data_IF_952850796476
#
_entry.id   IF_952850796476
#
_cell.length_a   1.000
_cell.length_b   1.000
_cell.length_c   1.000
_cell.angle_alpha   90.00
_cell.angle_beta   90.00
_cell.angle_gamma   90.00
#
_symmetry.space_group_name_H-M   'P 1'
#
loop_
_entity.id
_entity.type
_entity.pdbx_description
1 polymer ?
#
# COMPACT_ATOMS: atom_id res chain seq x y z
N UNK A 1 8.32 -4.73 -4.00
CA UNK A 1 9.58 -3.47 -5.12
C UNK A 1 9.03 -2.21 -4.64
N UNK A 2 7.35 -1.78 -5.18
CA UNK A 2 7.59 -0.52 -5.82
C UNK A 2 7.33 0.64 -4.34
N UNK A 3 6.48 -0.24 -3.21
CA UNK A 3 6.71 0.88 -1.94
C UNK A 3 8.21 1.00 -1.76
N UNK A 4 9.43 0.25 -1.79
CA UNK A 4 10.66 0.42 -1.54
C UNK A 4 11.57 1.26 -2.76
N UNK A 5 11.04 1.57 -3.91
CA UNK A 5 11.37 2.40 -5.24
C UNK A 5 10.62 3.52 -4.57
N UNK A 6 9.74 3.67 -4.22
CA UNK A 6 9.01 4.93 -4.36
C UNK A 6 9.39 5.17 -2.71
N UNK A 7 9.56 5.08 -1.39
CA UNK A 7 10.66 5.40 -0.66
C UNK A 7 11.76 6.05 -0.63
N UNK A 8 12.53 5.33 -1.74
CA UNK A 8 14.07 5.85 -2.19
C UNK A 8 13.44 7.47 -3.18
N UNK A 9 12.83 7.18 -3.21
CA UNK A 9 12.92 8.51 -4.61
C UNK A 9 12.11 9.47 -3.27
N UNK A 10 11.64 9.15 -2.37
CA UNK A 10 11.52 10.19 -1.69
C UNK A 10 12.63 10.94 -0.46
N UNK A 11 13.52 9.60 -0.36
CA UNK A 11 14.79 9.54 0.26
C UNK A 11 15.55 10.76 -0.75
N UNK A 12 15.20 10.70 -1.69
CA UNK A 12 16.79 11.82 -2.54
C UNK A 12 15.73 12.63 -3.03
N UNK A 13 14.69 12.96 -3.00
CA UNK A 13 13.87 14.35 -2.98
C UNK A 13 14.35 15.26 -1.36
N UNK A 14 14.20 14.71 -0.69
CA UNK A 14 14.62 15.29 0.57
C UNK A 14 16.11 15.42 0.95
N UNK A 15 17.12 14.89 0.55
CA UNK A 15 18.66 14.92 0.05
C UNK A 15 18.80 13.88 1.56
N UNK A 16 18.72 13.42 1.84
CA UNK A 16 19.01 12.21 2.61
C UNK A 16 18.82 10.48 2.77
N UNK A 17 18.93 10.00 1.30
CA UNK A 17 19.52 9.02 0.92
C UNK A 17 19.95 8.13 1.42
N UNK A 18 21.65 8.56 1.70
CA UNK A 18 22.84 8.20 1.94
C UNK A 18 22.62 7.69 3.50
N UNK A 19 22.20 8.67 4.51
CA UNK A 19 22.18 8.36 6.00
C UNK A 19 21.22 7.57 6.54
N UNK A 20 19.86 7.21 5.62
CA UNK A 20 18.79 6.21 5.58
C UNK A 20 19.30 4.93 4.62
N UNK A 21 19.83 4.80 3.81
CA UNK A 21 20.09 3.87 3.47
C UNK A 21 21.03 3.13 4.10
N UNK A 22 21.89 3.39 4.99
CA UNK A 22 22.69 2.79 5.74
C UNK A 22 22.13 1.65 6.65
N UNK A 23 20.57 1.90 7.05
CA UNK A 23 20.24 1.57 8.38
C UNK A 23 18.90 1.20 7.76
N UNK A 24 18.78 1.47 6.43
CA UNK A 24 17.08 0.36 6.08
C UNK A 24 17.11 -1.20 5.64
N UNK A 25 16.07 -1.66 6.53
CA UNK A 25 15.70 -3.00 6.18
C UNK A 25 14.95 -3.47 5.22
N UNK A 26 15.28 -3.73 3.97
CA UNK A 26 14.24 -4.15 3.10
C UNK A 26 13.13 -5.47 2.87
N UNK A 27 12.26 -5.32 4.28
CA UNK A 27 11.54 -6.60 4.48
C UNK A 27 10.82 -7.33 2.80
N UNK A 28 10.57 -8.35 2.67
CA UNK A 28 10.22 -9.34 1.79
C UNK A 28 9.85 -10.70 2.34
N UNK A 29 8.60 -10.69 1.48
CA UNK A 29 7.88 -12.25 1.87
C UNK A 29 6.76 -11.99 3.10
N UNK A 30 6.80 -10.82 3.71
CA UNK A 30 5.83 -10.87 4.98
C UNK A 30 5.57 -9.25 4.63
N UNK A 31 4.57 -8.97 5.86
CA UNK A 31 4.32 -7.41 6.35
C UNK A 31 5.20 -6.53 6.46
N UNK A 32 5.21 -5.07 6.04
CA UNK A 32 6.46 -4.81 7.02
C UNK A 32 5.59 -3.52 8.32
N UNK A 33 4.41 -4.04 8.35
CA UNK A 33 4.13 -4.14 9.41
C UNK A 33 4.17 -4.77 10.57
N UNK A 34 4.74 -6.08 11.02
CA UNK A 34 5.03 -7.58 11.32
C UNK A 34 5.92 -7.07 11.65
N UNK A 35 7.76 -6.60 11.01
CA UNK A 35 8.53 -6.01 11.48
C UNK A 35 8.26 -5.05 12.13
N UNK A 36 7.87 -4.08 11.99
CA UNK A 36 7.32 -3.14 13.20
C UNK A 36 6.52 -3.38 14.78
N UNK A 37 5.95 -3.87 14.52
CA UNK A 37 4.84 -4.82 15.89
C UNK A 37 5.79 -5.80 16.62
N UNK A 38 7.00 -6.35 16.09
CA UNK A 38 8.06 -7.08 16.26
C UNK A 38 9.07 -6.73 16.95
N UNK A 39 8.94 -5.14 16.96
CA UNK A 39 10.40 -4.53 17.27
C UNK A 39 11.52 -4.60 16.36
N UNK A 40 11.67 -5.09 15.46
CA UNK A 40 12.73 -5.42 14.85
C UNK A 40 13.01 -4.19 13.68
N UNK A 41 11.83 -3.40 13.69
CA UNK A 41 12.55 -1.87 13.07
C UNK A 41 11.59 -1.14 13.81
N UNK A 42 12.31 0.22 14.25
CA UNK A 42 11.19 1.13 15.19
C UNK A 42 10.17 1.67 14.07
N UNK A 43 10.79 2.35 12.82
CA UNK A 43 9.46 3.24 11.56
C UNK A 43 9.64 1.63 10.91
N UNK A 44 8.71 1.83 10.10
CA UNK A 44 8.35 1.09 8.41
C UNK A 44 7.75 1.72 7.53
N UNK A 45 7.66 1.77 6.07
CA UNK A 45 7.08 2.83 5.31
C UNK A 45 6.35 1.78 4.51
N UNK A 46 4.92 1.53 4.00
CA UNK A 46 4.58 1.19 3.40
C UNK A 46 2.96 1.15 2.90
N UNK A 47 2.22 0.89 2.17
CA UNK A 47 0.80 1.18 1.52
C UNK A 47 -0.18 1.09 3.06
N UNK A 48 -1.11 2.49 3.17
CA UNK A 48 -1.70 2.54 3.89
C UNK A 48 -2.40 1.14 3.96
N UNK A 49 -3.33 0.58 3.15
CA UNK A 49 -3.87 -0.81 3.14
C UNK A 49 -2.95 -1.90 3.91
N UNK A 50 -1.72 -1.67 3.75
CA UNK A 50 -1.17 -2.85 4.44
C UNK A 50 -0.34 -2.73 5.73
N UNK A 51 -0.35 -1.12 6.05
CA UNK A 51 -0.12 -0.91 7.92
C UNK A 51 -1.39 -1.23 8.72
N UNK A 52 -3.05 -0.51 7.82
CA UNK A 52 -3.72 -0.48 8.62
C UNK A 52 -4.23 -2.18 9.27
N UNK A 53 -4.58 -2.71 8.99
CA UNK A 53 -4.97 -3.67 9.09
C UNK A 53 -3.64 -5.07 10.38
N UNK A 54 -2.64 -3.96 10.35
CA UNK A 54 -1.26 -5.13 11.46
C UNK A 54 -1.59 -4.65 13.10
N UNK A 55 -2.05 -5.29 13.41
CA UNK A 55 -2.01 -4.93 14.97
C UNK A 55 -0.61 -5.14 15.51
N UNK A 56 -0.50 -3.81 16.63
CA UNK A 56 1.26 -3.46 17.02
C UNK A 56 1.87 -2.77 16.60
N UNK A 57 1.15 -2.30 15.01
CA UNK A 57 1.22 -0.68 14.57
C UNK A 57 0.70 0.35 15.27
N UNK A 58 1.03 1.18 16.24
CA UNK A 58 0.47 2.00 16.97
C UNK A 58 0.37 3.06 16.26
N UNK A 59 1.19 3.74 15.55
CA UNK A 59 0.82 5.43 14.87
C UNK A 59 0.88 4.87 13.11
N UNK A 60 0.85 5.90 12.34
CA UNK A 60 0.82 6.17 11.28
C UNK A 60 0.27 7.39 10.55
N UNK A 61 1.20 7.95 10.13
CA UNK A 61 1.11 9.08 9.78
C UNK A 61 1.13 9.29 7.74
N UNK A 62 0.43 9.59 7.04
CA UNK A 62 0.14 9.26 5.40
C UNK A 62 1.53 10.95 4.94
N UNK A 63 2.23 10.28 4.53
CA UNK A 63 2.95 11.37 3.56
C UNK A 63 2.23 12.69 3.08
N UNK A 64 3.18 13.79 3.15
CA UNK A 64 2.60 15.36 2.48
C UNK A 64 2.53 14.98 1.16
N UNK A 65 1.21 15.82 0.36
CA UNK A 65 0.86 15.27 -0.62
C UNK A 65 1.95 15.45 -2.08
N UNK A 66 2.83 15.88 -1.85
CA UNK A 66 4.15 16.26 -2.73
C UNK A 66 4.75 15.16 -2.67
N UNK A 67 5.26 14.00 -1.79
CA UNK A 67 6.01 12.67 -1.54
C UNK A 67 5.04 11.70 -1.66
N UNK A 68 4.00 11.86 -1.59
CA UNK A 68 2.89 10.81 -1.36
C UNK A 68 3.17 10.70 -3.50
N UNK A 69 3.28 8.95 -3.55
CA UNK A 69 2.52 8.53 -4.82
C UNK A 69 1.34 7.34 -4.72
N UNK A 70 0.08 8.25 -5.30
CA UNK A 70 -0.69 6.66 -5.52
C UNK A 70 0.16 5.85 -6.78
N UNK A 71 -0.76 4.12 -5.99
CA UNK A 71 -0.65 3.07 -6.70
C UNK A 71 -1.49 2.76 -7.02
N UNK A 72 -1.88 2.42 -8.35
CA UNK A 72 -3.05 2.10 -8.96
C UNK A 72 -3.52 0.84 -8.97
N UNK A 73 -4.48 0.38 -8.53
CA UNK A 73 -5.12 -1.01 -8.89
C UNK A 73 -5.86 -1.48 -10.05
N UNK A 74 -5.12 -2.12 -10.77
CA UNK A 74 -6.40 -2.79 -12.01
C UNK A 74 -7.11 -4.13 -12.16
N UNK A 75 -8.20 -4.18 -12.61
CA UNK A 75 -8.93 -5.16 -12.48
C UNK A 75 -8.48 -5.63 -13.94
N UNK A 76 -7.96 -6.60 -14.43
CA UNK A 76 -8.49 -7.93 -15.75
C UNK A 76 -9.58 -8.72 -15.33
N UNK A 77 -10.42 -8.54 -16.26
CA UNK A 77 -10.95 -10.04 -16.96
C UNK A 77 -10.28 -11.06 -18.09
N UNK A 78 -10.09 -12.19 -17.50
CA UNK A 78 -9.61 -13.31 -18.51
C UNK A 78 -10.46 -13.24 -20.02
N UNK A 79 -9.60 -12.93 -20.92
CA UNK A 79 -10.45 -12.90 -22.41
C UNK A 79 -11.65 -14.21 -22.42
N UNK A 80 -11.05 -16.06 -21.76
CA UNK A 80 -11.58 -17.01 -21.66
C UNK A 80 -12.50 -17.34 -20.55
N UNK A 81 -12.47 -16.59 -19.35
CA UNK A 81 -13.19 -16.87 -18.32
C UNK A 81 -14.56 -17.27 -18.74
N UNK A 82 -14.87 -18.34 -17.72
CA UNK A 82 -15.98 -19.28 -17.99
C UNK A 82 -17.72 -18.42 -18.12
N UNK A 83 -17.37 -18.09 -17.21
CA UNK A 83 -18.52 -16.22 -16.71
C UNK A 83 -17.92 -15.06 -16.55
N UNK A 84 -18.38 -14.51 -18.08
CA UNK A 84 -17.84 -13.43 -18.52
C UNK A 84 -18.55 -12.16 -17.73
N UNK A 85 -19.70 -12.67 -17.42
CA UNK A 85 -20.95 -11.84 -17.10
C UNK A 85 -20.76 -11.42 -15.40
N UNK A 86 -20.82 -12.73 -14.63
CA UNK A 86 -20.29 -12.62 -13.50
C UNK A 86 -18.93 -11.82 -12.99
N UNK A 87 -17.91 -12.45 -13.54
CA UNK A 87 -17.03 -11.34 -13.97
C UNK A 87 -17.13 -9.89 -13.90
N UNK A 88 -17.27 -9.30 -14.88
CA UNK A 88 -18.38 -8.04 -15.38
C UNK A 88 -19.33 -7.41 -13.76
N UNK A 89 -19.56 -8.26 -13.20
CA UNK A 89 -20.88 -7.65 -11.87
C UNK A 89 -19.57 -7.48 -10.86
N UNK A 90 -18.76 -8.13 -10.81
CA UNK A 90 -17.99 -8.28 -9.40
C UNK A 90 -16.97 -6.60 -9.73
N UNK A 91 -16.31 -6.86 -10.98
CA UNK A 91 -15.53 -5.61 -11.04
C UNK A 91 -16.77 -4.42 -11.51
N UNK A 92 -17.85 -4.41 -11.71
CA UNK A 92 -18.67 -3.04 -11.46
C UNK A 92 -18.97 -2.70 -9.54
N UNK A 93 -19.28 -4.13 -8.88
CA UNK A 93 -19.95 -4.05 -7.47
C UNK A 93 -18.77 -3.31 -6.70
N UNK A 94 -17.23 -3.85 -6.85
CA UNK A 94 -15.59 -3.16 -6.60
C UNK A 94 -16.03 -1.61 -6.84
N UNK A 95 -16.37 -0.96 -7.32
CA UNK A 95 -16.79 0.39 -7.83
C UNK A 95 -18.18 1.03 -7.36
N UNK A 96 -18.74 0.40 -6.87
CA UNK A 96 -19.80 0.76 -6.38
C UNK A 96 -19.77 1.77 -4.98
N UNK A 97 -20.59 2.25 -4.22
CA UNK A 97 -20.97 2.76 -3.20
C UNK A 97 -20.50 2.08 -1.70
N UNK A 98 -21.69 0.81 -1.68
CA UNK A 98 -21.73 -0.08 -0.99
C UNK A 98 -19.58 -0.52 -1.03
N UNK A 99 -19.20 -1.04 -2.18
CA UNK A 99 -17.84 -1.48 -1.86
C UNK A 99 -17.18 -0.17 -1.64
N UNK A 100 -17.06 0.80 -1.85
CA UNK A 100 -16.50 2.05 -1.08
C UNK A 100 -16.18 2.14 0.23
N UNK A 101 -17.47 2.44 0.39
CA UNK A 101 -17.92 2.64 2.42
C UNK A 101 -16.90 1.55 3.08
N UNK A 102 -16.86 0.22 2.22
CA UNK A 102 -15.37 -0.68 3.24
C UNK A 102 -13.99 -0.64 2.99
N UNK A 103 -13.50 0.11 1.83
CA UNK A 103 -12.31 0.15 0.94
C UNK A 103 -11.93 1.77 1.10
N UNK A 104 -12.11 2.35 1.92
CA UNK A 104 -11.96 3.93 2.08
C UNK A 104 -11.33 3.43 3.12
N UNK A 105 -12.23 2.95 4.51
CA UNK A 105 -11.85 2.96 5.85
C UNK A 105 -10.26 2.12 6.27
N UNK A 106 -9.75 1.23 4.91
CA UNK A 106 -9.18 0.72 4.64
C UNK A 106 -7.59 1.10 3.87
N UNK A 107 -7.75 2.48 3.67
CA UNK A 107 -6.91 3.16 2.75
C UNK A 107 -6.87 2.60 1.11
N UNK A 108 -7.51 2.53 0.61
CA UNK A 108 -8.08 2.10 -0.97
C UNK A 108 -9.20 2.96 -1.35
N UNK A 109 -9.01 4.45 -2.17
CA UNK A 109 -9.61 5.16 -2.49
C UNK A 109 -9.78 4.84 -4.07
N UNK A 110 -11.21 5.33 -4.71
CA UNK A 110 -11.33 5.54 -6.11
C UNK A 110 -10.80 6.78 -6.65
N UNK A 111 -10.14 6.58 -7.73
CA UNK A 111 -10.01 7.81 -8.32
C UNK A 111 -10.67 8.72 -8.99
#
# INVERSE_FOLDING_TARGET
VQAVNNFLTVLQKLGITDPVKGKAVVVQGRPVGAAIASGEVEIGVQQVAELRPVAGVDQFAEMPAELQKQIPYFTGIAAKAKDQATARALVSFLRSAPAQDVLKPKGMDLP
#
